data_IF_909444656133
#
_entry.id   IF_909444656133
#
_cell.length_a   1.000
_cell.length_b   1.000
_cell.length_c   1.000
_cell.angle_alpha   90.00
_cell.angle_beta   90.00
_cell.angle_gamma   90.00
#
_symmetry.space_group_name_H-M   'P 1'
#
loop_
_entity.id
_entity.type
_entity.pdbx_description
1 polymer ?
#
# COMPACT_ATOMS: atom_id res chain seq x y z
N UNK A 1 21.22 13.74 -8.85
CA UNK A 1 21.02 13.12 -7.18
C UNK A 1 19.39 12.26 -7.33
N UNK A 2 19.92 11.50 -5.97
CA UNK A 2 18.77 10.14 -6.37
C UNK A 2 17.27 11.00 -5.47
N UNK A 3 15.99 10.62 -6.10
CA UNK A 3 15.01 10.94 -5.37
C UNK A 3 14.04 9.62 -5.01
N UNK A 4 13.69 10.04 -3.82
CA UNK A 4 12.35 8.42 -3.14
C UNK A 4 11.83 8.18 -4.48
N UNK A 5 11.27 9.20 -5.08
CA UNK A 5 10.19 8.97 -5.90
C UNK A 5 10.70 8.44 -7.15
N UNK A 6 11.81 7.98 -7.30
CA UNK A 6 12.20 7.29 -8.41
C UNK A 6 12.14 5.67 -7.92
N UNK A 7 12.47 5.71 -6.86
CA UNK A 7 12.40 3.34 -6.08
C UNK A 7 10.88 3.67 -6.41
N UNK A 8 10.86 2.11 -6.86
CA UNK A 8 9.74 1.65 -7.94
C UNK A 8 8.62 0.99 -6.79
N UNK A 9 9.12 0.86 -5.30
CA UNK A 9 8.92 0.79 -3.97
C UNK A 9 7.99 1.82 -3.09
N UNK A 10 8.76 3.17 -3.89
CA UNK A 10 7.94 4.22 -3.07
C UNK A 10 6.02 4.28 -3.03
N UNK A 11 5.82 4.79 -2.05
CA UNK A 11 3.96 4.71 -1.83
C UNK A 11 3.33 5.16 -3.09
N UNK A 12 3.65 5.96 -3.62
CA UNK A 12 3.22 6.58 -4.50
C UNK A 12 3.06 5.88 -6.24
N UNK A 13 4.27 5.21 -6.12
CA UNK A 13 4.35 4.70 -7.24
C UNK A 13 3.89 3.10 -7.33
N UNK A 14 3.82 2.44 -6.12
CA UNK A 14 2.93 1.22 -5.36
C UNK A 14 1.79 1.68 -6.19
N UNK A 15 1.09 2.72 -5.36
CA UNK A 15 -0.39 3.66 -5.44
C UNK A 15 -0.87 3.72 -6.70
N UNK A 16 0.10 4.19 -7.72
CA UNK A 16 -0.65 3.99 -9.20
C UNK A 16 -0.35 3.08 -9.71
N UNK A 17 0.58 1.75 -9.69
CA UNK A 17 0.71 0.36 -10.23
C UNK A 17 -0.86 -0.28 -9.84
N UNK A 18 -1.22 0.00 -8.65
CA UNK A 18 -2.80 -0.69 -8.39
C UNK A 18 -3.65 -0.04 -8.75
N UNK A 19 -3.73 1.32 -8.79
CA UNK A 19 -5.03 2.27 -9.00
C UNK A 19 -4.72 1.98 -11.15
N UNK A 20 -3.89 1.66 -11.75
CA UNK A 20 -3.35 1.15 -12.86
C UNK A 20 -4.24 -0.42 -13.04
N UNK A 21 -3.96 -1.34 -12.44
CA UNK A 21 -5.02 -2.29 -12.40
C UNK A 21 -6.00 -2.28 -12.24
N UNK A 22 -6.93 -1.77 -11.43
CA UNK A 22 -7.90 -1.81 -11.35
C UNK A 22 -8.35 -1.01 -12.21
N UNK A 23 -8.05 -0.09 -13.39
CA UNK A 23 -8.61 0.97 -14.08
C UNK A 23 -8.80 -0.58 -15.64
N UNK A 24 -7.34 -1.18 -15.57
CA UNK A 24 -7.29 -2.20 -16.81
C UNK A 24 -8.31 -2.74 -16.54
N UNK A 25 -8.81 -3.59 -15.44
CA UNK A 25 -9.69 -4.63 -15.45
C UNK A 25 -11.00 -3.74 -15.24
N UNK A 26 -11.32 -2.60 -15.76
CA UNK A 26 -12.62 -1.90 -15.79
C UNK A 26 -12.93 -1.05 -14.53
N UNK A 27 -12.27 -0.83 -13.52
CA UNK A 27 -13.31 0.27 -12.37
C UNK A 27 -12.57 1.04 -12.63
N UNK A 28 -13.45 2.15 -12.36
CA UNK A 28 -13.09 3.43 -11.94
C UNK A 28 -12.55 4.17 -10.50
N UNK A 29 -11.49 4.51 -10.80
CA UNK A 29 -10.60 4.93 -9.84
C UNK A 29 -10.07 6.30 -9.33
N UNK A 30 -10.60 6.41 -7.85
CA UNK A 30 -10.05 7.86 -7.53
C UNK A 30 -9.12 7.91 -6.27
N UNK A 31 -8.33 8.45 -6.79
CA UNK A 31 -6.60 8.30 -5.84
C UNK A 31 -6.52 9.92 -4.76
N UNK A 32 -6.65 9.81 -3.36
CA UNK A 32 -6.54 10.89 -2.50
C UNK A 32 -5.10 11.97 -2.67
N UNK A 33 -4.42 11.54 -3.76
CA UNK A 33 -3.17 12.58 -4.12
C UNK A 33 -4.03 14.04 -4.75
N UNK A 34 -5.17 13.51 -5.23
CA UNK A 34 -6.20 14.88 -5.64
C UNK A 34 -7.32 15.51 -4.91
N UNK A 35 -7.53 15.14 -4.06
CA UNK A 35 -8.41 15.91 -3.29
C UNK A 35 -8.13 15.34 -0.95
N UNK A 36 -6.73 16.59 -1.21
CA UNK A 36 -6.43 16.71 0.35
C UNK A 36 -6.20 15.77 1.18
N UNK A 37 -5.17 15.65 1.72
CA UNK A 37 -4.60 15.38 3.05
C UNK A 37 -5.19 14.74 4.61
N UNK A 38 -6.94 14.93 3.73
CA UNK A 38 -7.79 15.14 4.58
C UNK A 38 -8.17 13.56 5.14
N UNK A 39 -7.96 12.40 5.66
CA UNK A 39 -8.68 11.27 6.12
C UNK A 39 -9.28 10.30 5.07
N UNK A 40 -9.34 10.51 3.69
CA UNK A 40 -9.56 9.18 2.67
C UNK A 40 -8.93 8.22 2.94
N UNK A 41 -9.13 6.87 2.58
CA UNK A 41 -8.50 5.88 1.83
C UNK A 41 -7.27 6.10 0.36
N UNK A 42 -6.41 5.70 0.36
CA UNK A 42 -5.42 6.07 -0.82
C UNK A 42 -5.90 5.62 -1.99
N UNK A 43 -6.29 4.61 -2.31
CA UNK A 43 -7.80 4.50 -3.64
C UNK A 43 -8.84 3.48 -2.94
N UNK A 44 -9.99 4.45 -4.11
CA UNK A 44 -11.43 3.85 -3.90
C UNK A 44 -11.16 3.14 -5.51
N UNK A 45 -11.55 2.18 -5.82
CA UNK A 45 -12.19 1.44 -7.20
C UNK A 45 -13.24 1.11 -7.20
N UNK A 46 -14.09 1.48 -8.26
CA UNK A 46 -15.62 1.53 -8.26
C UNK A 46 -15.79 0.64 -9.24
N UNK A 47 -17.01 0.10 -9.33
CA UNK A 47 -17.63 -1.12 -10.67
C UNK A 47 -18.89 -1.44 -10.39
N UNK A 48 -19.83 -0.94 -10.99
CA UNK A 48 -20.89 -1.35 -10.67
C UNK A 48 -21.60 -1.59 -9.11
N UNK A 49 -21.90 -2.00 -8.74
CA UNK A 49 -22.56 -2.29 -6.98
C UNK A 49 -21.37 -2.70 -6.37
N UNK A 50 -19.88 -3.05 -6.46
CA UNK A 50 -18.47 -3.11 -5.90
C UNK A 50 -17.75 -1.65 -5.55
N UNK A 51 -17.22 -1.61 -4.61
CA UNK A 51 -16.67 -0.96 -4.20
C UNK A 51 -14.86 -0.97 -3.41
N UNK A 52 -14.12 -0.85 -3.94
CA UNK A 52 -12.50 -1.77 -2.96
C UNK A 52 -12.16 -0.23 -2.58
N UNK A 53 -11.85 -0.36 -1.11
CA UNK A 53 -11.37 0.69 -0.50
C UNK A 53 -9.61 0.13 -0.15
N UNK A 54 -8.83 0.79 -0.68
CA UNK A 54 -7.49 0.28 -0.84
C UNK A 54 -6.64 1.06 -0.09
N UNK A 55 -6.25 0.94 1.11
CA UNK A 55 -4.37 1.24 1.50
C UNK A 55 -3.63 1.08 1.46
N UNK A 56 -2.37 1.72 1.13
CA UNK A 56 -1.28 1.78 0.44
C UNK A 56 0.26 2.44 1.32
N UNK A 57 0.93 1.26 0.61
CA UNK A 57 2.19 1.47 1.97
C UNK A 57 3.37 1.06 1.01
N UNK A 58 4.08 2.03 0.56
CA UNK A 58 5.87 1.59 0.20
C UNK A 58 6.47 0.83 1.06
N UNK A 59 8.12 0.98 0.46
CA UNK A 59 8.80 0.30 1.19
C UNK A 59 9.77 1.30 1.84
N UNK A 60 10.53 1.22 3.62
CA UNK A 60 11.06 2.67 3.85
C UNK A 60 12.45 2.35 3.27
N UNK A 61 13.55 3.19 2.34
CA UNK A 61 14.46 3.37 2.02
C UNK A 61 15.78 3.57 2.53
N UNK A 62 16.92 2.44 2.43
CA UNK A 62 17.84 2.93 2.69
C UNK A 62 18.57 3.76 2.60
N UNK A 63 18.23 5.39 2.10
CA UNK A 63 18.33 6.12 2.59
C UNK A 63 17.60 7.41 2.69
N UNK A 64 18.41 8.27 3.36
CA UNK A 64 17.52 9.73 4.16
C UNK A 64 16.90 10.36 2.30
N UNK A 65 15.37 10.41 2.90
CA UNK A 65 13.99 10.40 2.00
C UNK A 65 14.60 12.84 1.84
N UNK A 66 14.82 12.82 2.50
CA UNK A 66 14.37 14.30 2.83
C UNK A 66 15.67 15.20 3.90
N UNK A 67 15.61 16.30 3.15
CA UNK A 67 16.49 17.21 4.54
C UNK A 67 18.23 16.73 4.22
N UNK A 68 19.43 17.36 4.23
CA UNK A 68 20.61 18.18 4.01
C UNK A 68 21.28 16.82 4.33
N UNK A 69 21.03 15.46 4.55
CA UNK A 69 21.29 13.93 4.63
C UNK A 69 20.78 13.52 3.07
N UNK A 70 19.98 14.07 2.20
CA UNK A 70 18.93 13.31 1.49
C UNK A 70 20.36 12.54 0.16
N UNK A 71 19.62 11.04 0.04
CA UNK A 71 20.47 10.10 -0.69
C UNK A 71 21.78 9.88 0.05
N UNK A 72 22.03 9.99 1.35
CA UNK A 72 22.78 9.27 2.35
C UNK A 72 22.19 8.46 3.05
N UNK A 73 23.63 7.16 3.13
CA UNK A 73 22.45 5.92 4.17
C UNK A 73 22.25 6.45 4.91
N UNK A 74 20.78 5.73 5.83
CA UNK A 74 20.38 5.32 6.81
C UNK A 74 20.86 4.70 7.78
N UNK A 75 21.11 5.17 9.20
CA UNK A 75 21.41 4.03 10.03
C UNK A 75 20.38 2.78 10.67
N UNK A 76 19.36 3.11 10.35
CA UNK A 76 17.91 2.16 10.46
C UNK A 76 17.81 1.67 9.58
N UNK A 77 17.84 -0.09 9.96
CA UNK A 77 17.81 -0.74 9.26
C UNK A 77 16.26 -0.40 8.37
N UNK A 78 15.96 -0.92 7.09
CA UNK A 78 14.69 -0.17 5.95
C UNK A 78 13.85 -1.83 7.05
N UNK A 79 13.94 -2.95 7.45
CA UNK A 79 13.11 -3.77 8.31
C UNK A 79 12.38 -3.72 8.98
N UNK A 80 13.03 -2.54 9.99
CA UNK A 80 12.45 -2.73 11.37
C UNK A 80 11.35 -0.67 10.69
N UNK A 81 11.56 -0.75 9.69
CA UNK A 81 10.63 0.58 10.25
C UNK A 81 8.82 -0.11 8.65
N UNK A 82 9.58 -0.79 8.20
CA UNK A 82 8.94 -1.46 7.24
C UNK A 82 7.49 -2.68 8.30
N UNK A 83 7.91 -2.98 9.83
CA UNK A 83 7.17 -3.75 10.19
C UNK A 83 6.52 -2.52 11.32
N UNK A 84 6.79 -1.20 10.95
CA UNK A 84 5.98 -0.65 12.14
C UNK A 84 5.08 0.48 10.80
N UNK A 85 5.19 0.56 9.34
CA UNK A 85 4.40 0.94 8.50
C UNK A 85 3.21 -0.38 8.22
N UNK A 86 3.75 -1.99 8.13
CA UNK A 86 2.74 -2.77 7.90
C UNK A 86 1.71 -2.64 9.62
N UNK A 87 2.23 -2.71 10.29
CA UNK A 87 1.14 -2.68 11.62
C UNK A 87 0.15 -1.28 11.77
N UNK A 88 0.85 -0.19 11.19
CA UNK A 88 0.00 1.25 10.62
C UNK A 88 -1.51 0.24 9.86
N UNK A 89 -0.68 0.30 8.58
CA UNK A 89 -2.14 -0.18 7.32
C UNK A 89 -2.76 -1.41 7.78
N UNK A 90 -2.43 -2.59 8.66
CA UNK A 90 -3.08 -3.73 9.19
C UNK A 90 -4.32 -2.99 9.75
N UNK A 91 -3.88 -2.11 11.12
CA UNK A 91 -4.89 -1.21 11.63
C UNK A 91 -6.08 -0.05 10.76
N UNK A 92 -5.25 0.04 10.29
CA UNK A 92 -6.22 1.03 9.33
C UNK A 92 -7.20 0.08 8.98
N UNK A 93 -6.68 -0.55 8.07
CA UNK A 93 -7.41 -1.70 7.08
C UNK A 93 -8.47 -2.00 8.01
N UNK A 94 -9.00 -2.84 9.08
CA UNK A 94 -9.60 -3.05 10.34
C UNK A 94 -10.64 -2.88 10.73
N UNK A 95 -10.17 -0.93 10.73
CA UNK A 95 -11.08 0.08 11.12
C UNK A 95 -11.86 0.63 9.85
N UNK A 96 -11.04 0.32 8.56
CA UNK A 96 -12.30 0.76 7.29
C UNK A 96 -12.95 -0.58 7.35
N UNK A 97 -12.59 -1.73 7.57
CA UNK A 97 -13.79 -2.53 7.09
C UNK A 97 -14.83 -3.03 8.34
N UNK A 98 -14.49 -2.41 9.81
CA UNK A 98 -15.72 -1.64 10.69
C UNK A 98 -16.80 -0.61 10.16
N UNK A 99 -16.07 0.26 9.49
CA UNK A 99 -16.94 1.90 9.06
C UNK A 99 -17.69 1.49 7.80
N UNK A 100 -17.03 0.68 7.13
CA UNK A 100 -17.73 0.34 5.51
C UNK A 100 -18.04 -1.22 5.21
N UNK A 101 -18.90 -2.30 6.18
CA UNK A 101 -18.61 -3.59 6.18
C UNK A 101 -19.04 -3.89 4.64
N UNK A 102 -19.93 -3.20 3.91
CA UNK A 102 -20.23 -3.86 2.68
C UNK A 102 -19.16 -2.99 1.21
N UNK A 103 -18.09 -2.69 1.73
CA UNK A 103 -17.25 -2.36 0.94
C UNK A 103 -16.25 -3.25 1.10
N UNK A 104 -15.43 -3.50 -0.63
CA UNK A 104 -14.18 -4.89 -0.18
C UNK A 104 -12.91 -3.75 0.15
N UNK A 105 -12.36 -4.33 1.51
CA UNK A 105 -11.07 -3.52 2.33
C UNK A 105 -9.80 -4.18 1.29
N UNK A 106 -8.73 -3.63 1.16
CA UNK A 106 -7.65 -4.20 0.83
C UNK A 106 -6.25 -3.31 1.13
N UNK A 107 -5.52 -3.99 0.82
CA UNK A 107 -3.28 -3.60 1.76
C UNK A 107 -2.70 -3.39 0.45
N UNK A 108 -2.60 -2.56 -0.22
CA UNK A 108 -1.70 -2.48 -1.11
C UNK A 108 -0.12 -1.93 -0.88
N UNK A 109 0.80 -3.32 -1.34
CA UNK A 109 2.35 -3.67 -0.57
C UNK A 109 3.07 -3.81 -1.64
N UNK A 110 4.83 -2.94 -1.86
CA UNK A 110 5.64 -3.54 -2.67
C UNK A 110 5.75 -4.93 -2.14
N UNK A 111 6.46 -5.93 -3.02
CA UNK A 111 7.11 -7.00 -3.31
C UNK A 111 8.30 -7.24 -2.57
N UNK A 112 8.42 -7.51 -1.02
CA UNK A 112 9.43 -7.37 -0.26
C UNK A 112 9.61 -8.72 0.73
N UNK A 113 10.23 -9.18 0.75
CA UNK A 113 10.65 -10.77 1.86
C UNK A 113 9.34 -10.45 3.12
N UNK A 114 10.11 -9.38 3.55
CA UNK A 114 9.65 -8.68 4.58
C UNK A 114 8.35 -8.32 4.61
N UNK A 115 7.43 -8.05 3.91
CA UNK A 115 6.04 -7.79 4.00
C UNK A 115 5.72 -8.67 3.62
N UNK A 116 5.74 -10.09 2.71
CA UNK A 116 5.42 -11.03 2.61
C UNK A 116 5.60 -12.25 3.55
N UNK A 117 6.91 -12.25 4.52
CA UNK A 117 6.79 -13.18 5.71
C UNK A 117 5.76 -12.34 7.20
N UNK A 118 5.27 -11.15 7.08
CA UNK A 118 4.59 -10.10 8.01
C UNK A 118 2.95 -10.75 7.29
N UNK A 119 2.95 -11.17 5.98
CA UNK A 119 1.71 -11.28 5.50
C UNK A 119 1.29 -12.76 6.32
N UNK A 120 1.94 -13.56 5.92
CA UNK A 120 2.29 -14.93 6.48
C UNK A 120 2.03 -15.51 7.78
N UNK A 121 3.06 -14.58 8.72
CA UNK A 121 2.67 -14.36 10.35
C UNK A 121 1.39 -14.21 10.54
N UNK A 122 0.45 -13.19 9.97
CA UNK A 122 -0.98 -12.48 10.65
C UNK A 122 -1.91 -13.08 9.27
N UNK A 123 -1.28 -14.29 8.40
CA UNK A 123 -2.77 -14.74 7.43
C UNK A 123 -4.21 -14.66 7.90
N UNK A 124 -4.13 -15.53 9.31
CA UNK A 124 -5.33 -15.80 9.90
C UNK A 124 -6.34 -14.50 9.92
N UNK A 125 -6.26 -13.39 9.78
CA UNK A 125 -6.48 -12.25 10.52
C UNK A 125 -7.10 -11.39 9.28
N UNK A 126 -6.31 -12.20 8.30
CA UNK A 126 -6.84 -11.15 6.85
C UNK A 126 -8.20 -12.25 6.20
N UNK A 127 -7.77 -13.15 6.36
CA UNK A 127 -8.93 -14.28 6.01
C UNK A 127 -10.00 -14.12 7.11
N UNK A 128 -10.05 -13.87 7.91
CA UNK A 128 -11.39 -14.05 9.07
C UNK A 128 -11.58 -12.68 8.76
N UNK A 129 -11.00 -11.44 8.44
CA UNK A 129 -11.77 -9.96 8.31
C UNK A 129 -12.11 -10.08 7.17
N UNK A 130 -11.88 -10.57 6.02
CA UNK A 130 -12.04 -10.44 4.21
C UNK A 130 -11.31 -9.58 4.04
N UNK A 131 -10.17 -9.12 4.14
CA UNK A 131 -9.19 -8.38 4.02
C UNK A 131 -8.42 -8.25 3.03
N UNK A 132 -8.53 -7.97 1.69
CA UNK A 132 -7.65 -8.40 0.49
C UNK A 132 -5.85 -7.92 0.74
N UNK A 133 -4.92 -8.27 0.31
CA UNK A 133 -3.65 -8.26 -0.21
C UNK A 133 -3.57 -7.94 -1.24
N UNK A 134 -2.94 -6.94 -2.31
CA UNK A 134 -2.50 -6.53 -3.33
C UNK A 134 -0.99 -6.89 -3.30
N UNK A 135 -0.16 -7.04 -4.07
CA UNK A 135 1.26 -6.96 -3.83
C UNK A 135 1.93 -6.66 -5.08
N UNK A 136 2.18 -5.03 -5.25
CA UNK A 136 3.46 -4.76 -6.07
C UNK A 136 4.73 -5.19 -6.76
N UNK A 137 4.71 -5.90 -7.80
CA UNK A 137 6.80 -6.55 -8.28
C UNK A 137 7.41 -5.13 -8.66
N UNK A 138 8.30 -4.99 -8.72
CA UNK A 138 9.47 -4.25 -9.43
C UNK A 138 9.02 -3.76 -10.45
N UNK A 139 8.41 -4.82 -11.47
CA UNK A 139 8.23 -4.85 -12.91
C UNK A 139 6.67 -4.24 -12.88
N UNK A 140 6.29 -3.77 -11.54
CA UNK A 140 5.08 -3.41 -11.64
C UNK A 140 3.42 -3.89 -12.06
N UNK A 141 3.74 -5.48 -12.30
CA UNK A 141 2.83 -7.01 -12.12
C UNK A 141 2.19 -6.41 -10.87
N UNK A 142 0.89 -6.34 -10.89
CA UNK A 142 0.13 -6.30 -9.71
C UNK A 142 -0.34 -7.89 -9.49
N UNK A 143 -0.63 -8.66 -7.86
CA UNK A 143 -1.20 -9.80 -8.08
C UNK A 143 -1.80 -9.45 -6.58
N UNK A 144 -2.80 -10.47 -6.50
CA UNK A 144 -3.29 -11.25 -5.16
C UNK A 144 -2.96 -11.91 -3.97
N UNK A 145 -2.08 -11.46 -3.21
CA UNK A 145 -1.79 -12.77 -1.95
C UNK A 145 -2.74 -13.46 -1.33
#
# INVERSE_FOLDING_TARGET
MWKKENDWFWEGNVQEKIASYFRNIGYQVITTDTLAKQRGVDIIAKRDNQEVLIEVKGYPSDKYADGEKQGQAKKTQPTLQAKHWFSEVLVSAIRRKSKAPSSIVAIGLPDFKRYLSLIEETKWAFEKLEIHILIVKEGGEVYKK
#
